data_IF_329584754860
#
_entry.id   IF_329584754860
#
_cell.length_a   1.000
_cell.length_b   1.000
_cell.length_c   1.000
_cell.angle_alpha   90.00
_cell.angle_beta   90.00
_cell.angle_gamma   90.00
#
_symmetry.space_group_name_H-M   'P 1'
#
loop_
_entity.id
_entity.type
_entity.pdbx_description
1 polymer ?
#
# COMPACT_ATOMS: atom_id res chain seq x y z
N UNK A 1 0.73 -10.72 10.69
CA UNK A 1 1.18 -10.20 9.42
C UNK A 1 1.36 -10.67 8.05
N UNK A 2 1.06 -10.15 7.62
CA UNK A 2 1.23 -10.93 5.71
C UNK A 2 1.29 -9.64 5.07
N UNK A 3 2.00 -9.91 3.75
CA UNK A 3 2.43 -9.07 2.74
C UNK A 3 1.17 -9.28 1.48
N UNK A 4 0.99 -8.29 1.05
CA UNK A 4 0.02 -9.07 -0.14
C UNK A 4 0.56 -8.06 -1.30
N UNK A 5 1.01 -8.09 -2.22
CA UNK A 5 0.92 -7.59 -3.64
C UNK A 5 -0.20 -7.13 -4.50
N UNK A 6 -1.05 -5.81 -4.68
CA UNK A 6 -2.01 -5.98 -5.98
C UNK A 6 -1.26 -6.40 -6.94
N UNK A 7 -2.37 -6.42 -8.06
CA UNK A 7 -1.75 -7.05 -9.34
C UNK A 7 -1.39 -5.46 -9.95
N UNK A 8 -1.34 -4.39 -9.69
CA UNK A 8 -0.89 -3.39 -10.21
C UNK A 8 0.56 -3.07 -9.39
N UNK A 9 0.96 -3.22 -8.32
CA UNK A 9 2.05 -3.28 -7.88
C UNK A 9 3.19 -4.14 -8.70
N UNK A 10 2.56 -5.67 -8.80
CA UNK A 10 3.38 -6.54 -9.34
C UNK A 10 3.50 -5.97 -10.83
N UNK A 11 2.46 -5.47 -11.40
CA UNK A 11 3.16 -4.73 -12.91
C UNK A 11 3.66 -3.90 -12.79
N UNK A 12 4.11 -2.72 -11.81
CA UNK A 12 5.37 -2.10 -11.78
C UNK A 12 6.52 -2.54 -11.44
N UNK A 13 6.59 -4.13 -10.46
CA UNK A 13 7.90 -4.33 -10.23
C UNK A 13 8.18 -5.17 -11.77
N UNK A 14 7.02 -6.12 -12.68
CA UNK A 14 7.69 -6.72 -13.75
C UNK A 14 7.73 -5.30 -14.70
N UNK A 15 7.69 -4.37 -14.80
CA UNK A 15 7.62 -3.42 -15.94
C UNK A 15 8.99 -3.23 -15.63
N UNK A 16 9.44 -2.45 -14.10
CA UNK A 16 10.63 -2.06 -13.79
C UNK A 16 11.64 -3.28 -13.90
N UNK A 17 11.60 -4.03 -13.75
CA UNK A 17 12.35 -5.86 -14.26
C UNK A 17 12.44 -5.30 -15.50
N UNK A 18 11.78 -5.31 -16.28
CA UNK A 18 11.95 -5.20 -17.88
C UNK A 18 13.03 -4.37 -18.33
N UNK A 19 12.69 -2.98 -17.73
CA UNK A 19 13.36 -1.77 -17.55
C UNK A 19 14.96 -1.84 -17.90
N UNK A 20 15.21 -2.22 -16.65
CA UNK A 20 16.71 -2.23 -15.88
C UNK A 20 17.04 -3.50 -17.03
N UNK A 21 16.63 -4.85 -16.92
CA UNK A 21 16.83 -5.87 -17.48
C UNK A 21 17.19 -6.25 -18.56
N UNK A 22 16.86 -4.99 -19.56
CA UNK A 22 17.11 -4.50 -21.06
C UNK A 22 18.25 -3.71 -21.34
N UNK A 23 18.90 -3.12 -19.86
CA UNK A 23 20.62 -2.86 -19.72
C UNK A 23 21.25 -4.03 -19.32
N UNK A 24 20.56 -3.36 -17.59
CA UNK A 24 22.10 -4.79 -16.86
C UNK A 24 20.75 -5.49 -16.43
N UNK A 25 20.79 -7.38 -16.49
CA UNK A 25 20.07 -8.40 -15.56
C UNK A 25 20.74 -8.26 -14.63
N UNK A 26 21.76 -8.39 -14.40
CA UNK A 26 22.13 -8.40 -12.75
C UNK A 26 21.40 -7.29 -12.01
N UNK A 27 21.57 -6.04 -12.58
CA UNK A 27 20.77 -4.89 -11.66
C UNK A 27 19.43 -5.10 -11.64
N UNK A 28 18.86 -5.62 -12.36
CA UNK A 28 17.41 -5.90 -12.21
C UNK A 28 17.24 -7.10 -11.09
N UNK A 29 17.78 -8.17 -11.00
CA UNK A 29 17.87 -9.43 -10.16
C UNK A 29 18.22 -8.75 -8.91
N UNK A 30 19.18 -7.74 -8.73
CA UNK A 30 19.22 -7.12 -7.23
C UNK A 30 18.36 -5.93 -6.54
N UNK A 31 17.45 -5.29 -7.92
CA UNK A 31 16.57 -4.43 -7.47
C UNK A 31 15.29 -5.16 -7.09
N UNK A 32 15.30 -6.52 -7.28
CA UNK A 32 14.41 -7.33 -7.01
C UNK A 32 13.83 -8.23 -5.52
N UNK A 33 14.81 -8.14 -5.59
CA UNK A 33 15.55 -8.49 -4.01
C UNK A 33 15.53 -7.16 -2.79
N UNK A 34 15.86 -6.03 -3.25
CA UNK A 34 15.73 -4.82 -2.59
C UNK A 34 14.31 -4.90 -2.37
N UNK A 35 13.21 -5.11 -3.20
CA UNK A 35 12.05 -5.29 -3.21
C UNK A 35 11.94 -6.05 -2.40
N UNK A 36 11.58 -7.14 -2.48
CA UNK A 36 11.51 -8.24 -1.43
C UNK A 36 11.70 -8.05 0.07
N UNK A 37 12.80 -7.52 0.03
CA UNK A 37 13.37 -7.78 1.25
C UNK A 37 12.86 -6.11 2.12
N UNK A 38 12.42 -5.34 1.80
CA UNK A 38 11.81 -3.88 2.03
C UNK A 38 10.29 -4.95 2.00
N UNK A 39 9.55 -5.72 1.71
CA UNK A 39 8.30 -6.25 1.94
C UNK A 39 8.33 -7.23 3.04
N UNK A 40 9.96 -7.86 2.68
CA UNK A 40 9.97 -8.92 4.36
C UNK A 40 9.89 -8.18 5.71
N UNK A 41 10.62 -7.28 5.47
CA UNK A 41 10.86 -6.24 6.84
C UNK A 41 9.38 -5.11 7.26
N UNK A 42 8.43 -5.21 6.30
CA UNK A 42 6.89 -4.67 6.53
C UNK A 42 6.18 -5.69 7.29
N UNK A 43 6.74 -6.93 7.24
CA UNK A 43 5.96 -8.22 8.11
C UNK A 43 6.07 -7.61 9.66
N UNK A 44 7.54 -7.36 10.05
CA UNK A 44 7.81 -7.70 11.21
C UNK A 44 7.88 -5.67 11.92
N UNK A 45 7.47 -5.28 10.77
CA UNK A 45 7.77 -3.30 11.35
C UNK A 45 7.15 -2.77 10.22
N UNK A 46 5.34 -3.00 10.24
CA UNK A 46 4.93 -2.46 9.56
C UNK A 46 4.45 -1.14 9.51
N UNK A 47 4.87 -0.38 11.05
CA UNK A 47 5.19 1.34 11.26
C UNK A 47 6.29 1.47 10.31
N UNK A 48 6.96 1.17 9.62
CA UNK A 48 8.70 1.45 9.44
C UNK A 48 8.83 2.60 8.33
N UNK A 49 7.64 2.41 7.57
CA UNK A 49 7.20 3.34 6.42
C UNK A 49 6.90 5.43 6.85
N UNK A 50 7.00 5.85 6.09
CA UNK A 50 6.50 7.61 7.01
C UNK A 50 4.88 7.37 6.28
N UNK A 51 4.11 8.22 6.58
CA UNK A 51 2.59 8.51 6.09
C UNK A 51 3.07 9.27 4.63
N UNK A 52 2.46 8.84 3.66
CA UNK A 52 2.31 8.95 2.20
C UNK A 52 1.02 9.70 2.43
N UNK A 53 1.36 10.88 1.14
CA UNK A 53 0.87 11.90 0.61
C UNK A 53 -1.24 11.98 0.96
N UNK A 54 -1.13 10.51 0.44
CA UNK A 54 -3.00 10.27 0.44
C UNK A 54 -3.02 9.50 1.92
N UNK A 55 -4.01 10.06 2.85
CA UNK A 55 -4.26 9.56 3.95
C UNK A 55 -4.48 8.16 4.17
N UNK A 56 -4.43 7.23 5.09
CA UNK A 56 -3.82 5.66 5.41
C UNK A 56 -2.78 5.02 4.61
N UNK A 57 -2.28 5.59 3.95
CA UNK A 57 -1.07 4.90 2.65
C UNK A 57 0.36 5.66 3.74
N UNK A 58 1.23 4.85 3.45
CA UNK A 58 2.68 4.69 3.47
C UNK A 58 3.28 4.50 2.86
N UNK A 59 4.34 5.11 2.50
CA UNK A 59 5.90 4.94 1.76
C UNK A 59 6.78 4.61 2.64
N UNK A 60 7.26 3.48 1.81
CA UNK A 60 8.76 3.17 2.17
C UNK A 60 9.65 3.75 0.50
N UNK A 61 10.88 3.61 1.30
CA UNK A 61 12.33 4.11 0.46
C UNK A 61 13.12 3.13 0.68
N UNK A 62 12.83 2.11 -0.27
CA UNK A 62 13.92 0.52 -0.64
C UNK A 62 15.11 1.15 -1.15
N UNK A 63 15.00 2.09 -2.13
CA UNK A 63 16.08 2.59 -3.02
C UNK A 63 16.04 3.94 -2.90
N UNK A 64 17.30 4.87 -3.44
CA UNK A 64 16.93 6.26 -3.38
C UNK A 64 16.35 6.48 -4.89
N UNK A 65 15.92 5.80 -5.87
CA UNK A 65 15.34 5.58 -6.97
C UNK A 65 14.19 5.12 -7.14
N UNK A 66 13.30 4.88 -5.97
CA UNK A 66 12.24 4.03 -5.83
C UNK A 66 11.80 3.84 -4.66
N UNK A 67 10.08 4.17 -4.33
CA UNK A 67 9.19 3.89 -3.60
C UNK A 67 8.21 2.86 -3.26
N UNK A 68 7.96 2.76 -2.42
CA UNK A 68 7.25 1.37 -2.27
C UNK A 68 5.91 2.27 -1.45
N UNK A 69 4.43 2.23 -2.12
CA UNK A 69 3.03 2.45 -1.94
C UNK A 69 2.27 1.43 -1.03
N UNK A 70 2.24 1.48 0.54
CA UNK A 70 1.48 0.25 0.93
C UNK A 70 0.66 1.19 1.75
N UNK A 71 -0.45 0.25 2.17
CA UNK A 71 -1.47 0.28 3.34
C UNK A 71 -1.29 -0.63 4.04
N UNK A 72 -1.68 -0.45 5.37
CA UNK A 72 -1.84 -1.36 6.81
C UNK A 72 -3.23 -1.57 7.00
N UNK A 73 -3.50 -2.68 6.73
CA UNK A 73 -5.73 -3.28 6.75
C UNK A 73 -5.09 -4.47 8.06
N UNK A 74 -5.59 -4.42 9.45
CA UNK A 74 -5.40 -4.83 10.45
C UNK A 74 -4.15 -6.16 10.22
N UNK A 75 -3.81 -7.27 10.12
CA UNK A 75 -2.44 -7.79 9.98
C UNK A 75 -2.12 -7.95 8.84
N UNK A 76 -2.73 -7.09 7.54
CA UNK A 76 -2.09 -7.46 6.22
C UNK A 76 -1.72 -6.07 5.26
N UNK A 77 -0.56 -6.20 5.34
CA UNK A 77 0.54 -4.90 4.86
C UNK A 77 -0.05 -5.26 2.89
N UNK A 78 -0.92 -4.34 2.46
CA UNK A 78 -1.05 -4.45 1.18
C UNK A 78 -0.02 -3.57 0.34
N UNK A 79 0.26 -3.74 -0.50
CA UNK A 79 1.48 -3.00 -1.66
C UNK A 79 0.81 -2.64 -2.70
N UNK A 80 0.59 -1.54 -2.68
CA UNK A 80 -0.64 -0.54 -3.74
C UNK A 80 0.46 -0.59 -5.15
N UNK A 81 1.26 0.02 -5.02
CA UNK A 81 2.09 0.76 -6.24
C UNK A 81 4.18 1.19 -5.88
N UNK A 82 4.52 0.97 -6.86
CA UNK A 82 5.72 1.11 -6.76
C UNK A 82 5.82 2.15 -7.88
N UNK A 83 6.77 3.56 -6.90
CA UNK A 83 6.97 5.01 -7.74
C UNK A 83 8.52 4.88 -7.59
N UNK A 84 8.87 5.69 -9.55
CA UNK A 84 10.14 6.06 -9.38
C UNK A 84 10.38 7.27 -9.08
N UNK A 85 11.28 8.06 -8.11
CA UNK A 85 11.50 9.07 -7.82
C UNK A 85 11.66 10.04 -8.95
N UNK A 86 12.29 9.84 -9.68
CA UNK A 86 12.67 10.49 -11.24
C UNK A 86 12.16 10.43 -12.41
N UNK A 87 11.26 9.53 -12.57
CA UNK A 87 10.90 9.09 -13.86
C UNK A 87 8.83 9.18 -13.43
N UNK A 88 8.18 9.47 -14.30
CA UNK A 88 6.71 9.19 -14.50
C UNK A 88 6.42 7.66 -14.45
N UNK A 89 6.64 7.44 -13.60
CA UNK A 89 6.26 5.69 -12.93
C UNK A 89 5.93 5.57 -11.73
N UNK A 90 4.01 5.10 -11.68
CA UNK A 90 4.09 3.96 -12.95
C UNK A 90 3.97 5.03 -14.47
N UNK A 91 3.71 4.11 -15.55
CA UNK A 91 3.75 4.77 -16.65
C UNK A 91 2.14 5.09 -16.82
N UNK A 92 1.51 6.40 -17.51
CA UNK A 92 0.35 6.69 -16.96
C UNK A 92 -1.04 6.41 -17.85
N UNK A 93 -0.93 4.74 -17.61
CA UNK A 93 -1.71 3.87 -18.65
C UNK A 93 -3.10 3.95 -17.11
N UNK A 94 -2.64 4.01 -15.83
CA UNK A 94 -3.36 3.37 -14.77
C UNK A 94 -3.38 4.56 -13.59
N UNK A 95 -3.05 5.43 -13.82
CA UNK A 95 -3.15 6.24 -12.59
C UNK A 95 -4.57 7.03 -11.44
N UNK A 96 -5.59 7.06 -12.70
CA UNK A 96 -6.93 6.63 -12.11
C UNK A 96 -7.89 5.38 -11.84
N UNK A 97 -6.89 4.40 -12.26
CA UNK A 97 -7.41 2.71 -12.08
C UNK A 97 -6.72 2.57 -10.79
N UNK A 98 -5.38 2.71 -10.64
CA UNK A 98 -4.54 2.91 -8.82
C UNK A 98 -5.06 3.79 -8.02
N UNK A 99 -5.53 4.77 -8.05
CA UNK A 99 -6.40 6.23 -7.65
C UNK A 99 -8.01 5.17 -6.65
N UNK A 100 -8.51 4.68 -8.09
CA UNK A 100 -9.75 4.03 -7.97
C UNK A 100 -9.68 3.03 -6.40
N UNK A 101 -8.56 2.18 -7.05
CA UNK A 101 -8.46 1.27 -6.10
C UNK A 101 -8.27 1.66 -4.84
N UNK A 102 -7.05 2.75 -4.89
CA UNK A 102 -6.67 2.74 -3.18
C UNK A 102 -7.69 3.27 -2.73
N UNK A 103 -8.77 4.64 -3.29
CA UNK A 103 -9.70 5.08 -2.92
C UNK A 103 -11.10 4.02 -2.28
N UNK A 104 -11.04 3.15 -2.73
CA UNK A 104 -11.74 2.17 -2.81
C UNK A 104 -11.93 1.48 -1.50
N UNK A 105 -10.49 0.82 -1.12
CA UNK A 105 -9.79 0.76 -0.33
C UNK A 105 -9.73 1.38 0.88
N UNK A 106 -9.17 2.39 1.07
CA UNK A 106 -9.23 3.66 2.08
C UNK A 106 -10.64 3.82 2.40
N UNK A 107 -11.63 4.06 1.54
CA UNK A 107 -13.16 4.02 1.69
C UNK A 107 -13.37 2.92 2.49
N UNK A 108 -13.28 1.67 2.04
CA UNK A 108 -13.64 0.38 2.93
C UNK A 108 -12.92 0.66 4.16
N UNK A 109 -12.23 0.54 4.36
CA UNK A 109 -11.24 1.12 5.84
C UNK A 109 -11.45 2.52 6.98
N UNK A 110 -12.24 3.20 6.06
CA UNK A 110 -12.72 4.11 7.04
C UNK A 110 -14.17 4.36 7.37
N UNK A 111 -14.72 3.41 6.65
CA UNK A 111 -16.26 2.59 6.75
C UNK A 111 -16.54 1.43 8.30
N UNK A 112 -15.29 0.51 8.07
CA UNK A 112 -14.82 -0.67 8.99
C UNK A 112 -15.07 0.00 10.09
N UNK A 113 -14.18 1.22 10.51
CA UNK A 113 -13.72 2.03 11.63
C UNK A 113 -14.89 2.34 12.21
N UNK A 114 -15.99 2.56 11.42
CA UNK A 114 -17.06 4.00 11.95
C UNK A 114 -18.22 2.73 12.81
N UNK A 115 -17.91 1.48 12.07
CA UNK A 115 -19.34 0.44 12.05
C UNK A 115 -19.11 -0.12 13.85
N UNK A 116 -17.88 0.22 14.45
CA UNK A 116 -17.57 -0.29 16.13
C UNK A 116 -17.88 0.89 16.98
N UNK A 117 -18.23 1.91 16.56
CA UNK A 117 -18.96 3.29 17.70
C UNK A 117 -20.15 2.99 17.74
N UNK A 118 -21.51 2.28 17.54
CA UNK A 118 -22.72 2.12 17.64
C UNK A 118 -23.67 1.89 18.50
N UNK A 119 -23.23 2.41 19.90
CA UNK A 119 -23.19 1.77 21.56
C UNK A 119 -24.61 2.36 21.67
N UNK A 120 -25.73 2.15 20.98
CA UNK A 120 -26.87 2.70 21.45
C UNK A 120 -27.26 2.45 22.73
N UNK A 121 -27.19 3.98 23.68
CA UNK A 121 -27.71 3.38 25.08
C UNK A 121 -29.30 2.55 25.15
N UNK A 122 -29.26 1.94 26.16
CA UNK A 122 -30.70 1.23 26.21
C UNK A 122 -31.51 2.47 26.59
N UNK A 123 -32.61 2.52 25.70
CA UNK A 123 -33.63 3.10 26.08
C UNK A 123 -34.83 2.31 27.07
N UNK A 124 -34.17 2.58 28.05
CA UNK A 124 -35.19 2.04 29.63
C UNK A 124 -34.81 3.02 30.79
N UNK A 125 -35.49 3.83 30.79
CA UNK A 125 -35.99 4.66 32.11
C UNK A 125 -37.15 4.69 31.93
N UNK A 126 -38.27 3.76 32.41
CA UNK A 126 -39.36 3.73 32.76
C UNK A 126 -39.88 4.40 33.91
N UNK A 127 -40.92 5.85 33.50
CA UNK A 127 -42.10 5.44 34.21
C UNK A 127 -42.29 5.42 35.75
N UNK A 128 -41.54 6.29 36.82
CA UNK A 128 -42.18 6.45 38.19
C UNK A 128 -43.66 7.51 37.99
N UNK A 129 -44.52 6.78 38.44
CA UNK A 129 -45.65 7.78 39.02
C UNK A 129 -44.69 9.21 39.54
#
# INVERSE_FOLDING_TARGET
MRVVWTPEAQQDRADVWDYIAADNPRAAVRMDEIFSDAAARLIQHPMLGKPGKIPGTRELIPHESYRLVYQIDGETVWILTLVHTARLWPPVRDYDMIMATMKRRVDRLLSSQTAVGGRRPPADCGRYI
#
